data_IF_072667264019
#
_entry.id   IF_072667264019
#
_cell.length_a   1.000
_cell.length_b   1.000
_cell.length_c   1.000
_cell.angle_alpha   90.00
_cell.angle_beta   90.00
_cell.angle_gamma   90.00
#
_symmetry.space_group_name_H-M   'P 1'
#
loop_
_entity.id
_entity.type
_entity.pdbx_description
1 polymer ?
#
# COMPACT_ATOMS: atom_id res chain seq x y z
N UNK A 1 -51.88 -4.72 -1.69
CA UNK A 1 -50.52 -5.10 -2.26
C UNK A 1 -49.87 -4.18 -2.21
N UNK A 2 -48.83 -4.80 -1.44
CA UNK A 2 -47.44 -3.86 -1.21
C UNK A 2 -46.44 -4.47 -2.22
N UNK A 3 -45.99 -3.47 -3.17
CA UNK A 3 -45.10 -3.70 -4.11
C UNK A 3 -43.52 -3.61 -3.30
N UNK A 4 -42.80 -4.75 -3.34
CA UNK A 4 -41.27 -4.32 -2.79
C UNK A 4 -40.48 -3.35 -3.63
N UNK A 5 -39.90 -2.36 -3.15
CA UNK A 5 -39.14 -1.78 -3.29
C UNK A 5 -37.67 -1.72 -4.24
N UNK A 6 -37.67 -1.68 -5.75
CA UNK A 6 -36.48 -2.01 -6.62
C UNK A 6 -35.52 -0.77 -5.86
N UNK A 7 -34.49 -0.98 -5.92
CA UNK A 7 -33.16 -0.21 -5.15
C UNK A 7 -32.90 0.46 -3.79
N UNK A 8 -32.61 -0.77 -3.13
CA UNK A 8 -31.23 -0.37 -2.30
C UNK A 8 -29.93 -0.52 -3.10
N UNK A 9 -29.50 -0.62 -3.99
CA UNK A 9 -28.21 -0.57 -4.22
C UNK A 9 -27.18 -0.34 -3.22
N UNK A 10 -27.34 -1.20 -2.28
CA UNK A 10 -25.77 -1.33 -1.40
C UNK A 10 -24.49 -0.96 -2.25
N UNK A 11 -24.04 0.53 -1.98
CA UNK A 11 -23.15 0.98 -2.77
C UNK A 11 -21.91 0.58 -1.42
N UNK A 12 -21.53 -0.79 -2.55
CA UNK A 12 -20.10 -1.67 -1.57
C UNK A 12 -18.94 -0.93 -1.66
N UNK A 13 -18.99 -0.07 -0.83
CA UNK A 13 -18.36 1.14 -0.63
C UNK A 13 -16.61 -0.01 -0.76
N UNK A 14 -16.04 0.35 -1.65
CA UNK A 14 -14.71 -0.55 -1.81
C UNK A 14 -13.96 -0.66 -0.45
N UNK A 15 -13.78 -2.35 -0.20
CA UNK A 15 -13.10 -2.47 1.14
C UNK A 15 -12.06 -1.56 1.23
N UNK A 16 -11.92 -1.26 2.63
CA UNK A 16 -10.75 -0.18 2.73
C UNK A 16 -9.21 -0.87 2.47
N UNK A 17 -8.43 -0.80 1.62
CA UNK A 17 -7.09 -1.19 1.06
C UNK A 17 -6.14 -1.23 1.90
N UNK A 18 -5.79 -2.43 2.74
CA UNK A 18 -4.86 -2.34 3.67
C UNK A 18 -3.42 -1.92 3.34
N UNK A 19 -3.11 -1.41 4.51
CA UNK A 19 -1.73 -0.43 4.28
C UNK A 19 -0.83 -0.73 5.65
N UNK A 20 0.47 -0.88 5.40
CA UNK A 20 1.44 -0.64 6.20
C UNK A 20 1.02 0.67 7.12
N UNK A 21 1.57 0.24 8.52
CA UNK A 21 1.03 1.50 9.45
C UNK A 21 1.94 2.28 9.44
N UNK A 22 1.62 3.80 9.46
CA UNK A 22 2.04 5.01 9.13
C UNK A 22 3.19 5.53 7.51
N UNK A 23 2.33 4.33 6.85
CA UNK A 23 2.39 4.71 5.30
C UNK A 23 0.69 4.71 4.61
N UNK A 24 0.98 5.87 3.75
CA UNK A 24 -0.25 6.03 2.66
C UNK A 24 -0.46 4.97 1.55
N UNK A 25 -1.04 4.68 1.12
CA UNK A 25 -1.65 3.35 -0.15
C UNK A 25 -2.47 4.57 -0.67
N UNK A 26 -2.01 4.24 -1.81
CA UNK A 26 -2.99 4.84 -3.38
C UNK A 26 -2.68 4.80 -4.75
N UNK A 27 -4.09 3.69 -5.02
CA UNK A 27 -3.76 2.99 -6.48
C UNK A 27 -3.50 4.42 -7.37
N UNK A 28 -3.03 3.92 -8.30
CA UNK A 28 -2.51 5.08 -9.33
C UNK A 28 -4.10 5.11 -10.25
N UNK A 29 -4.55 6.70 -10.39
CA UNK A 29 -5.65 6.84 -11.05
C UNK A 29 -5.62 6.12 -13.08
N UNK A 30 -4.78 5.77 -13.65
CA UNK A 30 -4.57 4.87 -14.79
C UNK A 30 -4.45 3.97 -14.62
N UNK A 31 -3.26 3.26 -13.83
CA UNK A 31 -2.78 1.90 -14.37
C UNK A 31 -3.43 1.23 -12.83
N UNK A 32 -4.52 1.46 -11.83
CA UNK A 32 -4.70 0.84 -11.08
C UNK A 32 -3.84 0.57 -9.97
N UNK A 33 -2.23 0.40 -10.52
CA UNK A 33 -1.29 0.21 -9.50
C UNK A 33 -0.78 1.22 -7.53
N UNK A 34 -0.77 0.14 -7.13
CA UNK A 34 -0.48 0.37 -5.56
C UNK A 34 0.43 0.90 -5.52
N UNK A 35 0.54 1.96 -4.94
CA UNK A 35 1.41 3.12 -4.58
C UNK A 35 1.64 3.06 -3.17
N UNK A 36 2.96 2.65 -2.13
CA UNK A 36 2.82 3.02 -1.05
C UNK A 36 3.96 3.74 -0.53
N UNK A 37 3.25 4.65 0.20
CA UNK A 37 4.33 6.35 0.46
C UNK A 37 4.59 5.89 1.92
N UNK A 38 6.00 5.97 1.99
CA UNK A 38 6.63 5.65 3.63
C UNK A 38 7.65 6.94 3.63
N UNK A 39 7.67 7.85 2.92
CA UNK A 39 8.99 8.74 2.89
C UNK A 39 9.26 9.19 4.76
N UNK A 40 9.81 9.65 5.37
CA UNK A 40 9.86 10.65 6.38
C UNK A 40 9.43 9.74 7.18
N UNK A 41 9.38 8.75 7.66
CA UNK A 41 8.54 7.86 8.56
C UNK A 41 9.41 7.77 9.91
N UNK A 42 10.82 8.10 10.06
CA UNK A 42 11.81 7.78 10.88
C UNK A 42 11.85 6.13 11.21
N UNK A 43 11.60 5.38 10.04
CA UNK A 43 11.68 3.56 10.15
C UNK A 43 13.22 3.49 10.03
N UNK A 44 13.63 2.43 11.25
CA UNK A 44 14.69 1.83 11.07
C UNK A 44 14.73 0.39 10.83
N UNK A 45 13.60 -0.02 10.46
CA UNK A 45 13.52 -1.34 9.87
C UNK A 45 12.60 -1.68 8.94
N UNK A 46 12.36 -2.45 7.87
CA UNK A 46 11.25 -2.19 6.82
C UNK A 46 9.51 -2.78 7.93
N UNK A 47 8.70 -2.61 7.31
CA UNK A 47 7.38 -2.50 7.56
C UNK A 47 7.34 -4.14 7.06
N UNK A 48 6.67 -4.91 8.12
CA UNK A 48 6.40 -6.35 7.93
C UNK A 48 4.84 -6.46 6.93
N UNK A 49 3.98 -5.34 7.33
CA UNK A 49 2.49 -5.75 7.21
C UNK A 49 2.46 -4.79 6.02
N UNK A 50 3.33 -4.83 4.76
CA UNK A 50 3.21 -4.67 3.69
C UNK A 50 2.01 -5.22 2.61
N UNK A 51 1.35 -4.91 1.50
CA UNK A 51 0.48 -5.38 0.77
C UNK A 51 1.06 -6.01 -0.34
N UNK A 52 0.75 -7.35 -0.49
CA UNK A 52 1.67 -7.83 -1.38
C UNK A 52 1.77 -7.04 -3.13
N UNK A 53 0.60 -6.69 -3.00
CA UNK A 53 -0.10 -6.32 -4.05
C UNK A 53 0.88 -4.48 -4.56
N UNK A 54 1.85 -4.08 -3.70
CA UNK A 54 2.44 -2.75 -3.50
C UNK A 54 3.66 -3.07 -4.94
N UNK A 55 3.19 -1.66 -5.87
CA UNK A 55 3.81 -1.85 -6.99
C UNK A 55 4.81 -0.57 -6.65
N UNK A 56 4.78 0.46 -6.47
CA UNK A 56 5.67 1.03 -6.11
C UNK A 56 6.05 1.60 -4.48
N UNK A 57 7.16 1.50 -3.89
CA UNK A 57 7.28 1.63 -2.84
C UNK A 57 8.46 2.87 -2.51
N UNK A 58 7.51 3.47 -1.48
CA UNK A 58 8.64 5.09 -1.57
C UNK A 58 9.14 5.08 0.25
N UNK A 59 10.75 4.46 0.19
CA UNK A 59 11.09 4.72 1.62
C UNK A 59 11.88 5.56 1.84
N UNK A 60 12.03 6.73 0.84
CA UNK A 60 13.14 7.51 1.22
C UNK A 60 13.14 8.49 2.71
N UNK A 61 14.23 8.92 3.07
CA UNK A 61 14.42 10.13 4.02
C UNK A 61 13.85 9.24 5.34
N UNK A 62 14.24 7.92 5.70
CA UNK A 62 13.80 7.24 6.77
C UNK A 62 15.88 6.74 7.41
N UNK A 63 15.99 6.28 8.65
CA UNK A 63 17.31 5.52 9.20
C UNK A 63 17.44 4.23 8.77
N UNK A 64 17.13 3.74 7.68
CA UNK A 64 17.88 2.51 7.48
C UNK A 64 19.26 2.04 7.86
N UNK A 65 19.69 1.26 8.54
CA UNK A 65 21.71 1.25 8.49
C UNK A 65 21.39 -0.20 7.81
N UNK A 66 20.38 -0.95 7.83
CA UNK A 66 20.62 -2.66 6.90
C UNK A 66 19.41 -3.04 6.53
N UNK A 67 19.33 -3.52 5.39
CA UNK A 67 18.29 -4.00 4.74
C UNK A 67 18.62 -5.74 4.77
N UNK A 68 17.81 -6.13 5.52
CA UNK A 68 17.69 -8.08 4.88
C UNK A 68 17.68 -8.40 3.55
N UNK A 69 18.13 -9.22 3.07
CA UNK A 69 17.90 -9.62 1.90
C UNK A 69 16.44 -10.12 1.50
N UNK A 70 15.83 -10.67 2.89
CA UNK A 70 14.67 -11.21 2.19
C UNK A 70 13.51 -9.69 2.56
N UNK A 71 13.75 -8.77 2.68
CA UNK A 71 13.19 -7.58 3.22
C UNK A 71 12.17 -7.36 2.28
N UNK A 72 11.95 -7.73 1.07
CA UNK A 72 11.12 -7.19 -0.22
C UNK A 72 10.40 -8.66 -0.89
N UNK A 73 10.53 -9.22 -0.12
CA UNK A 73 10.40 -10.81 -0.71
C UNK A 73 9.31 -11.26 -1.27
N UNK A 74 8.07 -10.51 -0.22
CA UNK A 74 7.16 -10.83 -0.52
C UNK A 74 6.07 -10.06 -1.07
N UNK A 75 6.55 -9.08 -2.20
CA UNK A 75 6.51 -7.69 -2.69
C UNK A 75 6.19 -8.15 -4.23
N UNK A 76 5.36 -9.20 -5.00
CA UNK A 76 5.89 -9.70 -5.81
C UNK A 76 5.89 -9.13 -7.40
N UNK A 77 4.71 -7.73 -6.94
CA UNK A 77 4.08 -6.96 -7.86
C UNK A 77 5.28 -5.36 -7.45
N UNK A 78 6.47 -5.68 -6.87
CA UNK A 78 7.47 -4.13 -6.66
C UNK A 78 8.24 -4.25 -8.16
N UNK A 79 7.99 -3.75 -8.56
CA UNK A 79 8.82 -2.71 -9.52
C UNK A 79 9.62 -1.39 -9.44
N UNK A 80 9.37 -0.78 -8.38
CA UNK A 80 9.82 0.49 -8.18
C UNK A 80 9.95 0.65 -6.57
N UNK A 81 11.58 0.82 -6.35
CA UNK A 81 11.55 1.28 -4.81
C UNK A 81 12.91 2.57 -5.10
N UNK A 82 12.22 3.18 -4.01
CA UNK A 82 12.90 4.82 -3.55
C UNK A 82 13.64 4.18 -2.05
N UNK A 83 14.80 4.44 -2.05
CA UNK A 83 15.70 4.33 -0.72
C UNK A 83 16.58 5.62 -0.45
N UNK A 84 16.68 6.34 -0.71
CA UNK A 84 17.34 7.38 -1.26
C UNK A 84 17.46 7.99 0.04
N UNK A 85 18.83 8.38 0.55
CA UNK A 85 18.78 9.34 1.79
C UNK A 85 18.52 10.57 1.46
#
# INVERSE_FOLDING_TARGET
LVLPDPDTGDRVAPDPIPCSKGCTCLPDDFTSELNMYCSVRNFTRIPTDMPPSTHSLWLDGNFFTTLPPASFRELTNLDFLNLQS
#
